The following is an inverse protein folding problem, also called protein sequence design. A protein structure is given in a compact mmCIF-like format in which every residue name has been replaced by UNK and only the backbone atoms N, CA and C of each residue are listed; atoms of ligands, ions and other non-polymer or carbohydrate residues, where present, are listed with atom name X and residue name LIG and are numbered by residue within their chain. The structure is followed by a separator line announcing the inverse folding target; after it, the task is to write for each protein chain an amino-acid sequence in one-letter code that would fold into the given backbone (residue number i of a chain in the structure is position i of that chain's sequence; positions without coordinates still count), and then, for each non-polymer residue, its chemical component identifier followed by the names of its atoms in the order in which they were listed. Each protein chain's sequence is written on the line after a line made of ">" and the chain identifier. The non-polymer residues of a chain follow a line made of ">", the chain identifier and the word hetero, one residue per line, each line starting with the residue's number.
data_IF_226823817611
#
_entry.id   IF_226823817611
#
_cell.length_a   1.000
_cell.length_b   1.000
_cell.length_c   1.000
_cell.angle_alpha   90.00
_cell.angle_beta   90.00
_cell.angle_gamma   90.00
#
_symmetry.space_group_name_H-M   'P 1'
#
loop_
_entity.id
_entity.type
_entity.pdbx_description
1 polymer ?
#
# COMPACT_ATOMS: atom_id res chain seq x y z
N UNK A 1 1.11 -29.52 -0.43
CA UNK A 1 1.53 -28.80 -0.44
C UNK A 1 1.15 -27.83 0.94
N UNK A 2 2.31 -27.54 1.77
CA UNK A 2 1.30 -26.85 2.63
C UNK A 2 1.54 -24.76 1.93
N UNK A 3 0.33 -24.22 1.71
CA UNK A 3 0.29 -22.86 1.84
C UNK A 3 0.74 -22.21 3.13
N UNK A 4 1.41 -21.03 3.28
CA UNK A 4 1.43 -20.08 4.42
C UNK A 4 0.79 -19.22 4.16
N UNK A 5 -0.40 -19.16 5.58
CA UNK A 5 -1.39 -17.33 5.12
C UNK A 5 -0.29 -16.48 4.89
N UNK A 6 -0.63 -15.41 3.54
CA UNK A 6 -0.82 -14.65 3.34
C UNK A 6 -1.41 -13.14 3.69
N UNK A 7 -0.94 -12.16 4.63
CA UNK A 7 -1.48 -10.94 4.62
C UNK A 7 -1.35 -9.94 3.90
N UNK A 8 -2.86 -9.66 3.63
CA UNK A 8 -2.55 -8.76 2.07
C UNK A 8 -3.42 -7.21 2.89
N UNK A 9 -2.87 -5.71 2.46
CA UNK A 9 -3.21 -4.74 2.30
C UNK A 9 -3.71 -4.17 1.38
N UNK A 10 -4.84 -3.74 1.54
CA UNK A 10 -5.94 -3.05 -0.09
C UNK A 10 -5.85 -1.56 0.26
N UNK A 11 -5.04 -0.51 -0.56
CA UNK A 11 -5.40 0.24 -0.27
C UNK A 11 -6.58 1.07 -0.75
N UNK A 12 -7.31 2.01 0.40
CA UNK A 12 -8.62 2.53 -0.63
C UNK A 12 -8.38 3.93 -0.55
N UNK A 13 -7.24 4.78 -0.90
CA UNK A 13 -6.66 5.98 -0.85
C UNK A 13 -6.37 7.11 -1.90
N UNK A 14 -6.77 7.95 -2.76
CA UNK A 14 -6.33 8.59 -4.08
C UNK A 14 -5.01 8.78 -3.46
N UNK A 15 -3.93 9.30 -4.80
CA UNK A 15 -2.79 9.77 -4.35
C UNK A 15 -3.38 11.93 -4.20
N UNK A 16 -2.12 12.56 -4.24
CA UNK A 16 -2.60 13.73 -3.67
C UNK A 16 -2.69 14.34 -5.52
N UNK A 17 -3.68 14.62 -5.67
CA UNK A 17 -3.92 15.29 -7.12
C UNK A 17 -3.02 16.15 -8.35
N UNK A 18 -2.21 15.61 -9.30
CA UNK A 18 -1.39 16.08 -9.78
C UNK A 18 -0.11 16.63 -8.91
N UNK A 19 0.33 15.87 -7.43
CA UNK A 19 1.55 15.98 -7.10
C UNK A 19 2.15 14.55 -7.03
N UNK A 20 3.22 14.29 -8.22
CA UNK A 20 4.16 13.38 -8.01
C UNK A 20 4.62 12.98 -6.19
N UNK A 21 5.57 14.17 -6.18
CA UNK A 21 5.90 13.84 -5.00
C UNK A 21 5.25 13.43 -3.55
N UNK A 22 4.58 14.33 -3.36
CA UNK A 22 3.44 13.89 -1.72
C UNK A 22 2.75 12.41 -2.36
N UNK A 23 2.26 12.57 -3.47
CA UNK A 23 2.18 11.05 -3.64
C UNK A 23 2.73 9.96 -3.14
N UNK A 24 4.33 10.42 -3.72
CA UNK A 24 5.21 9.18 -3.65
C UNK A 24 5.75 8.92 -1.62
N UNK A 25 5.49 10.27 -1.62
CA UNK A 25 5.87 10.51 0.20
C UNK A 25 4.43 9.79 1.15
N UNK A 26 3.25 9.61 0.26
CA UNK A 26 2.07 9.14 0.97
C UNK A 26 2.22 7.74 0.48
N UNK A 27 2.43 7.22 -0.31
CA UNK A 27 2.41 5.97 -0.63
C UNK A 27 3.91 5.16 0.38
N UNK A 28 4.36 6.26 0.70
CA UNK A 28 5.56 5.67 1.50
C UNK A 28 5.04 5.30 3.10
N UNK A 29 4.45 6.35 3.72
CA UNK A 29 3.54 6.18 4.52
C UNK A 29 2.42 5.02 4.70
N UNK A 30 1.73 4.72 3.63
CA UNK A 30 0.65 3.84 3.34
C UNK A 30 1.54 2.16 3.46
N UNK A 31 2.49 2.00 3.15
CA UNK A 31 3.30 1.06 2.79
C UNK A 31 4.08 0.53 4.14
N UNK A 32 4.46 1.91 5.00
CA UNK A 32 4.50 1.76 6.23
C UNK A 32 3.54 1.12 7.58
N UNK A 33 2.76 1.66 7.45
CA UNK A 33 1.18 1.40 7.96
C UNK A 33 0.63 0.32 7.73
N UNK A 34 0.81 -0.64 6.36
CA UNK A 34 0.79 -1.78 6.14
C UNK A 34 1.45 -2.45 6.74
N UNK A 35 2.52 -2.35 7.12
CA UNK A 35 3.68 -3.06 7.22
C UNK A 35 3.54 -3.53 9.34
N UNK A 36 3.22 -2.38 9.84
CA UNK A 36 2.57 -1.87 11.31
C UNK A 36 1.74 -2.79 11.19
N UNK A 37 0.52 -3.48 10.11
CA UNK A 37 0.14 -4.43 10.39
C UNK A 37 0.44 -6.12 10.26
N UNK A 38 1.86 -6.06 9.87
CA UNK A 38 2.38 -7.57 9.93
C UNK A 38 1.32 -7.61 8.10
N UNK A 39 1.49 -6.60 7.06
CA UNK A 39 1.23 -7.27 5.47
C UNK A 39 2.52 -7.62 4.84
N UNK A 40 2.30 -9.10 4.04
CA UNK A 40 3.78 -9.14 3.56
C UNK A 40 3.01 -9.24 2.10
N UNK A 41 1.86 -8.68 1.60
CA UNK A 41 1.75 -7.83 0.58
C UNK A 41 0.96 -6.75 0.71
N UNK A 42 1.16 -5.37 -0.42
CA UNK A 42 0.29 -4.37 -0.29
C UNK A 42 -0.09 -4.09 -1.91
N UNK A 43 -1.36 -3.43 -2.34
CA UNK A 43 -1.71 -3.10 -3.86
C UNK A 43 -2.68 -1.84 -3.78
N UNK A 44 -2.37 -1.07 -4.52
CA UNK A 44 -2.51 0.11 -5.03
C UNK A 44 -3.31 0.30 -5.93
N UNK A 45 -4.78 0.62 -6.08
CA UNK A 45 -5.09 1.41 -7.25
C UNK A 45 -4.67 1.42 -8.75
N UNK A 46 -5.21 1.25 -9.78
CA UNK A 46 -4.88 1.76 -11.33
C UNK A 46 -4.36 3.25 -11.06
N UNK A 47 -3.16 3.41 -11.64
CA UNK A 47 -2.83 4.83 -11.63
C UNK A 47 -3.02 5.53 -10.35
N UNK A 48 -2.62 4.99 -9.30
CA UNK A 48 -2.56 5.46 -8.52
C UNK A 48 -0.88 6.17 -8.18
#
# INVERSE_FOLDING_TARGET
>A
MNSTPCRVAIIQHPPVFLNLEKSIEKASLLIEEAAEHDADLIAFPETW
#
